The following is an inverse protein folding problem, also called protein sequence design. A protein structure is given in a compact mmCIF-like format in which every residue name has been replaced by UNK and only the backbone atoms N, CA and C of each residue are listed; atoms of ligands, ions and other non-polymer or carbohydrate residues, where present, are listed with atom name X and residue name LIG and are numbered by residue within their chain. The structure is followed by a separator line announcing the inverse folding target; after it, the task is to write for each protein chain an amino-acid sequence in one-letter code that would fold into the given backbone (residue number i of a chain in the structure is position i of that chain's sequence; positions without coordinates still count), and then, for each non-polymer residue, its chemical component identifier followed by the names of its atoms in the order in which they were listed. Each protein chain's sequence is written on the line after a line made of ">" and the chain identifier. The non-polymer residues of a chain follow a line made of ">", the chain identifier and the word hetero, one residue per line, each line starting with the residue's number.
data_IF_632267548441
#
_entry.id   IF_632267548441
#
_cell.length_a   1.000
_cell.length_b   1.000
_cell.length_c   1.000
_cell.angle_alpha   90.00
_cell.angle_beta   90.00
_cell.angle_gamma   90.00
#
_symmetry.space_group_name_H-M   'P 1'
#
loop_
_entity.id
_entity.type
_entity.pdbx_description
1 polymer ?
#
# COMPACT_ATOMS: atom_id res chain seq x y z
N UNK A 1 -19.85 -5.73 -0.83
CA UNK A 1 -19.06 -4.47 -0.09
C UNK A 1 -17.93 -4.49 -1.03
N UNK A 2 -17.36 -3.14 -0.71
CA UNK A 2 -16.37 -2.59 -1.98
C UNK A 2 -15.31 -2.92 -0.70
N UNK A 3 -14.17 -3.10 -1.86
CA UNK A 3 -12.74 -2.96 -1.42
C UNK A 3 -11.95 -1.97 -2.02
N UNK A 4 -10.70 -1.55 -1.45
CA UNK A 4 -9.78 -0.33 -1.43
C UNK A 4 -8.77 -0.80 -2.70
N UNK A 5 -8.58 0.25 -3.31
CA UNK A 5 -7.28 0.21 -4.31
C UNK A 5 -6.82 1.55 -4.37
N UNK A 6 -5.49 1.35 -3.04
CA UNK A 6 -4.95 2.82 -2.93
C UNK A 6 -3.02 2.23 -2.21
N UNK A 7 -2.39 3.08 -2.42
CA UNK A 7 -0.45 2.71 -2.10
C UNK A 7 -0.72 2.48 -0.77
N UNK A 8 -1.24 3.64 0.07
CA UNK A 8 -0.84 3.40 1.74
C UNK A 8 -1.65 3.00 2.61
N UNK A 9 -2.57 2.06 2.04
CA UNK A 9 -3.87 1.33 2.46
C UNK A 9 -3.44 -0.25 2.55
N UNK A 10 -4.83 -0.91 2.67
CA UNK A 10 -4.81 -2.05 2.79
C UNK A 10 -4.43 -3.13 1.23
N UNK A 11 -4.11 -4.09 1.49
CA UNK A 11 -3.70 -4.42 0.08
C UNK A 11 -4.24 -6.03 -0.20
N UNK A 12 -4.33 -6.58 0.88
CA UNK A 12 -5.32 -7.99 0.94
C UNK A 12 -6.57 -8.18 1.78
N UNK A 13 -7.70 -8.27 0.55
CA UNK A 13 -8.85 -8.59 1.58
C UNK A 13 -9.43 -10.59 1.28
N UNK A 14 -10.37 -10.49 2.50
CA UNK A 14 -10.85 -11.22 2.37
C UNK A 14 -12.27 -11.07 2.25
N UNK A 15 -13.29 -12.22 1.36
CA UNK A 15 -14.90 -11.84 1.33
C UNK A 15 -15.25 -13.12 0.93
N UNK A 16 -16.79 -13.32 1.71
CA UNK A 16 -17.52 -14.40 1.04
C UNK A 16 -17.48 -14.27 -0.46
N UNK A 17 -17.88 -13.55 -1.03
CA UNK A 17 -17.86 -12.89 -3.21
C UNK A 17 -17.16 -12.54 -3.19
N UNK A 18 -16.79 -12.09 -4.56
CA UNK A 18 -16.23 -11.60 -5.32
C UNK A 18 -16.47 -9.84 -5.13
N UNK A 19 -15.89 -9.00 -4.82
CA UNK A 19 -16.36 -7.58 -4.45
C UNK A 19 -16.82 -6.96 -5.75
N UNK A 20 -18.10 -6.13 -5.77
CA UNK A 20 -18.30 -5.60 -7.58
C UNK A 20 -18.21 -4.23 -7.37
N UNK A 21 -17.52 -3.79 -6.57
CA UNK A 21 -16.99 -2.27 -5.85
C UNK A 21 -15.21 -2.40 -5.95
N UNK A 22 -14.69 -1.63 -6.43
CA UNK A 22 -13.27 -1.05 -5.91
C UNK A 22 -13.33 0.62 -5.82
N UNK A 23 -13.20 0.53 -4.54
CA UNK A 23 -12.31 2.21 -4.00
C UNK A 23 -11.23 2.89 -4.57
N UNK A 24 -11.18 2.99 -5.72
CA UNK A 24 -9.81 4.18 -6.03
C UNK A 24 -9.47 5.50 -5.63
N UNK A 25 -8.15 5.17 -4.34
CA UNK A 25 -7.59 6.31 -3.82
C UNK A 25 -6.83 7.26 -5.39
N UNK A 26 -7.13 8.35 -5.79
CA UNK A 26 -6.77 8.89 -6.82
C UNK A 26 -6.39 10.67 -6.20
N UNK A 27 -5.36 11.40 -7.02
CA UNK A 27 -5.12 12.98 -6.60
C UNK A 27 -5.92 13.59 -6.73
N UNK A 28 -7.60 13.18 -7.52
CA UNK A 28 -8.49 13.86 -7.72
C UNK A 28 -9.53 13.67 -6.71
N UNK A 29 -9.63 12.68 -5.59
CA UNK A 29 -10.52 12.19 -5.13
C UNK A 29 -10.86 10.35 -5.01
N UNK A 30 -11.89 9.95 -4.02
CA UNK A 30 -12.29 8.89 -4.40
C UNK A 30 -12.72 8.34 -5.81
N UNK A 31 -12.52 7.59 -6.14
CA UNK A 31 -13.50 7.38 -7.42
C UNK A 31 -13.68 5.57 -7.07
N UNK A 32 -14.85 5.23 -7.05
CA UNK A 32 -15.59 4.06 -7.31
C UNK A 32 -15.81 3.42 -8.14
N UNK A 33 -14.99 2.55 -8.87
CA UNK A 33 -15.65 1.66 -10.19
C UNK A 33 -16.22 0.24 -9.40
N UNK A 34 -17.49 0.04 -10.67
CA UNK A 34 -18.30 -0.87 -9.74
C UNK A 34 -18.25 -2.33 -11.31
N UNK A 35 -18.23 -3.51 -11.56
CA UNK A 35 -18.66 -4.34 -12.30
C UNK A 35 -20.62 -4.23 -12.48
N UNK A 36 -20.66 -3.56 -14.21
CA UNK A 36 -21.92 -3.82 -14.54
C UNK A 36 -22.51 -5.05 -14.35
N UNK A 37 -23.77 -4.98 -14.25
CA UNK A 37 -25.01 -6.81 -14.57
C UNK A 37 -24.56 -6.97 -15.73
N UNK A 38 -25.16 -6.35 -16.41
CA UNK A 38 -25.02 -6.42 -17.96
C UNK A 38 -24.70 -6.92 -18.65
N UNK A 39 -22.87 -6.68 -18.74
CA UNK A 39 -21.33 -7.19 -19.57
C UNK A 39 -20.43 -7.60 -18.75
N UNK A 40 -20.97 -7.55 -17.17
CA UNK A 40 -19.51 -7.73 -16.48
C UNK A 40 -18.20 -6.84 -16.97
N UNK A 41 -18.40 -5.54 -17.40
CA UNK A 41 -17.43 -4.78 -17.50
C UNK A 41 -17.31 -3.68 -16.29
N UNK A 42 -16.36 -2.93 -15.80
CA UNK A 42 -16.41 -2.35 -15.03
C UNK A 42 -16.55 -0.48 -15.51
N UNK A 43 -17.10 0.01 -14.97
CA UNK A 43 -17.34 1.43 -15.22
C UNK A 43 -17.21 2.34 -13.75
N UNK A 44 -16.75 3.75 -13.76
CA UNK A 44 -16.62 4.69 -12.91
C UNK A 44 -18.21 4.62 -12.42
N UNK A 45 -18.60 4.66 -11.00
CA UNK A 45 -19.72 4.57 -11.05
C UNK A 45 -20.52 6.05 -9.58
N UNK A 46 -19.30 6.26 -9.19
CA UNK A 46 -19.09 7.16 -8.18
C UNK A 46 -17.99 8.26 -8.09
N UNK A 47 -17.56 9.46 -7.76
CA UNK A 47 -16.48 9.96 -7.38
C UNK A 47 -17.00 11.13 -5.82
N UNK A 48 -16.08 10.73 -4.91
CA UNK A 48 -16.09 11.27 -3.65
C UNK A 48 -14.62 12.38 -3.42
N UNK A 49 -14.98 12.99 -2.53
CA UNK A 49 -13.93 14.06 -2.19
C UNK A 49 -12.80 14.33 -3.22
N UNK A 50 -14.09 15.09 -4.20
CA UNK A 50 -13.18 15.53 -5.58
C UNK A 50 -11.84 16.06 -4.75
N UNK A 51 -11.51 17.07 -4.14
CA UNK A 51 -10.46 18.31 -3.85
C UNK A 51 -9.14 17.93 -3.49
N UNK A 52 -9.38 16.36 -3.02
CA UNK A 52 -8.51 15.52 -2.40
C UNK A 52 -7.34 15.18 -2.84
N UNK A 53 -6.48 14.84 -2.47
CA UNK A 53 -5.02 13.79 -3.09
C UNK A 53 -5.54 12.33 -2.57
N UNK A 54 -6.02 11.17 -2.22
CA UNK A 54 -6.06 10.22 -1.53
C UNK A 54 -4.92 9.49 -1.41
N UNK A 55 -4.32 9.00 -0.63
CA UNK A 55 -3.30 8.53 -0.61
C UNK A 55 -3.61 6.62 0.12
N UNK A 56 -4.41 6.90 0.83
CA UNK A 56 -4.73 5.62 1.82
C UNK A 56 -6.42 5.32 1.99
N UNK A 57 -6.68 3.78 2.02
CA UNK A 57 -8.28 3.65 1.95
C UNK A 57 -7.91 2.41 2.66
N UNK A 58 -8.89 2.25 3.66
CA UNK A 58 -8.92 0.98 4.64
C UNK A 58 -10.37 0.90 4.86
N UNK A 59 -10.58 -0.44 4.99
CA UNK A 59 -12.39 -0.76 5.98
C UNK A 59 -12.07 -1.58 6.75
N UNK A 60 -12.30 -1.20 7.85
CA UNK A 60 -12.37 -1.73 9.39
C UNK A 60 -13.30 -2.90 9.73
N UNK A 61 -13.17 -4.09 9.67
CA UNK A 61 -14.00 -4.75 9.77
C UNK A 61 -14.97 -4.67 10.92
N UNK A 62 -15.28 -4.63 12.07
CA UNK A 62 -15.45 -4.65 13.27
C UNK A 62 -16.78 -3.70 13.62
N UNK A 63 -16.46 -2.31 12.71
CA UNK A 63 -17.53 -1.43 13.15
C UNK A 63 -18.09 -1.36 11.20
N UNK A 64 -17.68 -1.74 9.91
CA UNK A 64 -17.61 -1.11 8.77
C UNK A 64 -17.23 -0.25 8.47
N UNK A 65 -16.68 0.34 8.97
CA UNK A 65 -16.50 2.17 8.43
C UNK A 65 -15.57 2.10 7.15
N UNK A 66 -15.53 2.70 6.39
CA UNK A 66 -13.94 2.67 5.88
C UNK A 66 -13.73 4.24 6.24
N UNK A 67 -12.30 4.02 5.90
CA UNK A 67 -11.30 5.47 6.18
C UNK A 67 -10.53 5.78 5.10
N UNK A 68 -10.38 7.30 4.44
CA UNK A 68 -9.85 7.52 3.56
C UNK A 68 -8.63 8.45 3.76
N UNK A 69 -7.34 8.65 3.48
CA UNK A 69 -6.37 9.55 4.00
C UNK A 69 -6.09 10.34 2.83
N UNK A 70 -6.03 11.83 3.15
CA UNK A 70 -5.25 12.60 1.69
C UNK A 70 -4.23 12.96 2.32
N UNK A 71 -3.31 13.51 1.05
CA UNK A 71 -2.51 14.96 0.98
C UNK A 71 -3.21 16.12 1.32
N UNK A 72 -2.16 17.17 2.07
CA UNK A 72 -2.80 18.65 2.04
C UNK A 72 -4.66 18.27 2.77
N UNK A 73 -5.03 17.56 3.40
CA UNK A 73 -5.94 17.60 3.49
C UNK A 73 -6.19 16.50 5.26
N UNK A 74 -7.23 15.72 5.21
CA UNK A 74 -7.72 15.38 6.63
C UNK A 74 -8.04 14.07 6.38
N UNK A 75 -7.99 12.98 7.33
CA UNK A 75 -8.80 11.30 7.17
C UNK A 75 -10.35 11.74 7.01
N UNK A 76 -11.14 11.05 6.59
CA UNK A 76 -12.71 11.08 6.52
C UNK A 76 -13.12 9.24 6.83
N UNK A 77 -14.38 9.33 7.67
CA UNK A 77 -14.72 7.90 7.36
C UNK A 77 -16.01 8.11 6.53
N UNK A 78 -16.45 6.97 5.85
CA UNK A 78 -17.47 6.67 5.25
C UNK A 78 -18.79 5.08 5.92
N UNK A 79 -19.74 5.47 6.01
CA UNK A 79 -20.65 4.26 6.74
C UNK A 79 -21.33 3.45 5.55
N UNK A 80 -21.53 4.03 4.66
CA UNK A 80 -22.17 3.57 3.13
C UNK A 80 -21.39 2.88 2.18
N UNK A 81 -19.84 2.39 1.95
CA UNK A 81 -19.50 1.99 1.54
C UNK A 81 -18.83 2.87 0.67
N UNK A 82 -18.58 3.88 0.84
CA UNK A 82 -17.64 5.47 0.31
C UNK A 82 -18.74 6.13 -0.73
N UNK A 83 -19.70 6.13 -0.12
CA UNK A 83 -21.12 7.33 -1.07
C UNK A 83 -20.54 8.38 -0.15
N UNK A 84 -21.05 8.79 0.68
CA UNK A 84 -20.61 9.52 1.40
C UNK A 84 -19.31 9.61 2.78
N UNK A 85 -18.95 10.58 3.04
CA UNK A 85 -17.81 10.45 3.93
C UNK A 85 -18.03 11.95 4.43
N UNK A 86 -17.04 12.05 6.06
CA UNK A 86 -17.56 13.35 6.94
C UNK A 86 -15.86 13.06 7.65
N UNK A 87 -15.56 14.16 7.66
CA UNK A 87 -13.95 14.37 8.33
C UNK A 87 -14.10 14.02 10.16
N UNK A 88 -13.17 13.26 9.86
CA UNK A 88 -12.04 12.54 11.09
C UNK A 88 -10.41 12.47 11.34
N UNK A 89 -10.50 14.16 11.87
CA UNK A 89 -8.76 14.48 11.91
C UNK A 89 -8.72 15.49 13.10
N UNK A 90 -9.51 15.37 14.13
CA UNK A 90 -9.83 16.05 15.10
C UNK A 90 -8.25 15.72 15.68
N UNK A 91 -7.31 16.72 16.40
CA UNK A 91 -6.34 16.24 16.64
C UNK A 91 -4.75 15.78 16.25
N UNK A 92 -5.06 15.43 14.68
CA UNK A 92 -3.43 15.20 13.43
C UNK A 92 -3.10 16.94 13.53
N UNK A 93 -2.07 16.68 14.24
CA UNK A 93 -0.90 18.25 13.28
C UNK A 93 -0.19 17.93 12.36
N UNK A 94 -0.53 17.18 11.64
CA UNK A 94 0.18 16.66 10.08
C UNK A 94 -1.19 16.55 9.59
N UNK A 95 -1.25 17.36 7.90
CA UNK A 95 -2.27 17.12 7.27
C UNK A 95 -1.66 16.29 5.68
N UNK A 96 -0.74 15.47 5.65
CA UNK A 96 -0.21 14.71 4.31
C UNK A 96 0.03 13.59 5.32
N UNK A 97 -1.51 12.98 5.32
CA UNK A 97 -1.66 11.17 5.52
C UNK A 97 -0.72 10.54 4.32
N UNK A 98 -0.08 9.87 4.82
CA UNK A 98 0.67 8.75 3.97
C UNK A 98 0.36 7.06 3.83
N UNK A 99 -0.28 6.88 4.73
CA UNK A 99 -0.71 5.53 4.95
C UNK A 99 -2.08 5.35 6.00
N UNK A 100 -2.53 4.57 6.40
CA UNK A 100 -3.93 4.08 7.21
C UNK A 100 -3.04 2.69 7.34
N UNK A 101 -4.25 2.39 8.79
CA UNK A 101 -3.67 0.65 9.28
C UNK A 101 -4.92 0.53 10.62
N UNK A 102 -5.28 -0.33 10.69
CA UNK A 102 -6.82 -0.62 11.90
C UNK A 102 -6.37 -1.83 12.18
N UNK A 103 -6.29 -2.38 13.29
CA UNK A 103 -5.78 -3.45 14.52
C UNK A 103 -6.60 -3.34 15.36
N UNK A 104 -6.96 -4.64 15.92
CA UNK A 104 -6.93 -4.75 17.31
C UNK A 104 -6.12 -4.98 18.85
N UNK A 105 -6.32 -3.83 19.47
CA UNK A 105 -4.96 -3.69 20.30
C UNK A 105 -6.07 -3.33 21.41
N UNK A 106 -5.39 -4.43 22.86
CA UNK A 106 -6.07 -4.99 24.09
C UNK A 106 -7.50 -4.79 23.69
N UNK A 107 -8.21 -5.18 22.94
CA UNK A 107 -9.64 -5.88 23.20
C UNK A 107 -10.36 -4.91 21.78
N UNK A 108 -10.02 -3.62 21.54
CA UNK A 108 -10.63 -2.67 21.23
C UNK A 108 -9.76 -2.46 19.87
N UNK A 109 -10.45 -1.85 18.81
CA UNK A 109 -10.46 -1.13 17.50
C UNK A 109 -9.06 0.21 17.92
N UNK A 110 -8.39 0.06 17.31
CA UNK A 110 -7.06 1.22 17.31
C UNK A 110 -7.01 1.72 15.38
N UNK A 111 -7.02 2.62 15.00
CA UNK A 111 -6.96 3.58 14.08
C UNK A 111 -4.88 3.84 13.85
N UNK A 112 -4.86 3.60 13.20
CA UNK A 112 -2.58 4.51 13.01
C UNK A 112 -2.71 5.05 11.41
N UNK A 113 -2.80 6.42 11.38
CA UNK A 113 -2.32 7.20 10.88
C UNK A 113 -0.59 7.48 10.98
N UNK A 114 -0.06 7.16 9.55
CA UNK A 114 1.31 7.24 9.59
C UNK A 114 1.97 8.67 8.00
N UNK A 115 2.44 9.78 8.29
CA UNK A 115 2.46 11.02 7.90
C UNK A 115 3.65 11.29 7.19
N UNK A 116 3.53 12.72 6.68
CA UNK A 116 4.70 13.17 5.52
C UNK A 116 4.70 14.77 6.11
N UNK A 117 5.45 15.00 7.20
CA UNK A 117 6.87 14.48 7.72
C UNK A 117 6.36 13.14 8.17
N UNK A 118 7.59 12.11 8.87
CA UNK A 118 6.94 10.95 9.45
C UNK A 118 7.02 11.31 10.76
N UNK A 119 5.46 11.13 11.26
CA UNK A 119 4.31 10.96 12.62
C UNK A 119 3.61 9.58 12.08
N UNK A 120 3.43 9.23 13.96
CA UNK A 120 2.14 8.36 13.64
C UNK A 120 1.46 8.94 14.63
N UNK A 121 0.02 9.16 14.73
CA UNK A 121 -0.85 9.13 15.29
C UNK A 121 -1.78 8.17 15.44
N UNK A 122 -2.46 7.63 16.57
CA UNK A 122 -3.69 6.87 17.35
C UNK A 122 -4.91 7.29 17.32
N UNK A 123 -5.87 6.74 17.04
CA UNK A 123 -7.37 6.95 17.30
C UNK A 123 -8.00 5.62 17.76
N UNK A 124 -8.41 5.58 18.96
CA UNK A 124 -9.48 4.42 19.91
C UNK A 124 -10.58 4.56 19.90
N UNK A 125 -11.11 6.13 18.83
CA UNK A 125 -12.26 6.37 18.86
C UNK A 125 -13.13 6.44 17.68
N UNK A 126 -12.31 5.31 16.44
CA UNK A 126 -12.80 5.59 15.35
C UNK A 126 -12.43 6.70 14.26
N UNK A 127 -11.55 7.51 14.70
CA UNK A 127 -10.98 8.69 14.18
C UNK A 127 -11.63 9.35 14.58
N UNK A 128 -12.45 9.98 15.84
CA UNK A 128 -12.98 11.31 16.03
C UNK A 128 -11.91 11.73 16.98
N UNK A 129 -10.84 11.38 17.43
CA UNK A 129 -10.03 11.96 18.14
C UNK A 129 -8.43 11.61 17.82
N UNK A 130 -7.46 11.88 17.55
CA UNK A 130 -5.90 11.43 17.49
C UNK A 130 -4.94 12.04 18.18
N UNK A 131 -4.29 11.23 19.03
CA UNK A 131 -3.20 11.67 19.43
C UNK A 131 -1.59 11.01 19.13
N UNK A 132 -0.57 11.94 18.86
CA UNK A 132 0.72 11.12 18.28
C UNK A 132 1.20 10.06 19.60
N UNK A 133 2.15 9.77 18.16
CA UNK A 133 3.24 8.97 19.41
C UNK A 133 3.89 9.29 18.81
N UNK A 134 4.69 9.72 19.97
CA UNK A 134 5.97 10.59 19.18
C UNK A 134 7.48 9.75 19.21
N UNK A 135 7.47 8.29 20.11
CA UNK A 135 8.33 7.92 20.49
C UNK A 135 9.01 6.83 18.84
N UNK A 136 7.93 6.81 18.13
CA UNK A 136 8.44 6.84 16.61
C UNK A 136 9.72 6.97 15.97
N UNK A 137 10.09 8.73 16.78
CA UNK A 137 10.72 9.74 16.31
C UNK A 137 11.70 9.98 17.54
N UNK A 138 11.83 9.17 18.45
CA UNK A 138 13.25 8.68 19.17
C UNK A 138 14.52 8.14 19.13
N UNK A 139 14.05 7.51 17.72
CA UNK A 139 15.62 6.25 17.57
C UNK A 139 16.48 7.13 16.81
N UNK A 140 18.20 6.89 16.80
CA UNK A 140 18.82 7.63 16.55
C UNK A 140 19.26 7.90 14.63
N UNK A 141 18.35 7.05 14.27
CA UNK A 141 18.45 7.74 12.87
C UNK A 141 17.61 8.40 12.19
N UNK A 142 16.97 8.91 12.97
CA UNK A 142 15.80 10.18 12.77
C UNK A 142 16.83 11.35 12.10
N UNK A 143 17.34 11.70 12.28
CA UNK A 143 18.22 13.01 11.54
C UNK A 143 18.88 12.74 10.34
N UNK A 144 18.78 11.42 9.53
CA UNK A 144 19.50 10.88 8.32
C UNK A 144 17.86 10.23 7.43
N UNK A 145 16.70 10.70 7.74
CA UNK A 145 15.30 10.54 7.54
C UNK A 145 15.26 11.58 6.23
N UNK A 146 15.16 11.07 5.03
CA UNK A 146 15.27 12.03 3.49
C UNK A 146 14.59 11.41 2.86
N UNK A 147 13.51 11.66 2.01
CA UNK A 147 12.93 11.03 0.62
C UNK A 147 13.64 11.69 -0.01
N UNK A 148 14.71 11.23 -1.44
CA UNK A 148 15.45 12.26 -2.33
C UNK A 148 14.42 13.13 -2.90
N UNK A 149 13.18 13.05 -3.31
CA UNK A 149 12.52 14.03 -3.74
C UNK A 149 12.16 15.18 -2.80
N UNK A 150 12.20 16.65 -3.57
CA UNK A 150 11.26 17.68 -2.87
C UNK A 150 10.40 17.66 -2.15
N UNK A 151 9.97 17.80 -0.87
CA UNK A 151 11.11 18.51 0.05
C UNK A 151 11.97 17.64 0.76
N UNK A 152 12.31 16.77 0.51
CA UNK A 152 13.49 15.98 0.96
C UNK A 152 12.95 15.59 3.11
N UNK A 153 11.54 15.67 3.37
CA UNK A 153 11.12 14.75 4.06
C UNK A 153 10.34 13.68 4.46
N UNK A 154 11.34 12.95 4.97
CA UNK A 154 10.97 11.50 5.55
C UNK A 154 8.94 11.12 5.91
N UNK A 155 8.73 9.94 5.37
CA UNK A 155 7.15 9.76 5.56
C UNK A 155 7.02 8.12 6.41
N UNK A 156 6.10 8.20 6.39
CA UNK A 156 5.86 6.48 7.57
C UNK A 156 4.63 5.79 6.07
N UNK A 157 5.52 5.22 5.57
CA UNK A 157 4.91 4.66 3.85
C UNK A 157 3.91 3.67 4.52
N UNK A 158 4.38 2.27 5.70
CA UNK A 158 3.28 1.42 5.57
C UNK A 158 3.37 0.97 6.96
N UNK A 159 2.84 0.39 7.73
CA UNK A 159 2.17 -0.06 9.14
C UNK A 159 1.59 -1.12 8.84
N UNK A 160 2.40 -2.09 9.58
CA UNK A 160 2.08 -3.51 9.72
C UNK A 160 2.15 -4.29 11.26
N UNK A 161 1.39 -5.00 11.19
CA UNK A 161 0.91 -5.54 12.92
C UNK A 161 1.23 -7.42 12.37
N UNK A 162 2.35 -7.52 13.90
CA UNK A 162 1.95 -9.47 14.30
C UNK A 162 1.02 -9.67 14.16
N UNK A 163 0.50 -10.76 13.45
CA UNK A 163 -1.29 -10.94 13.63
C UNK A 163 -0.93 -11.98 15.21
N UNK A 164 0.05 -12.27 15.74
CA UNK A 164 0.08 -13.39 16.78
C UNK A 164 -0.13 -12.33 18.01
N UNK A 165 0.71 -10.87 17.96
CA UNK A 165 0.88 -10.15 19.00
C UNK A 165 0.52 -8.65 18.66
N UNK A 166 -0.66 -8.00 18.32
CA UNK A 166 -1.16 -6.69 17.69
C UNK A 166 -0.64 -5.52 18.70
N UNK A 167 0.38 -5.91 19.36
CA UNK A 167 1.27 -4.81 19.91
C UNK A 167 2.52 -4.66 19.47
N UNK A 168 2.92 -5.65 18.43
CA UNK A 168 4.45 -5.66 17.65
C UNK A 168 3.55 -4.83 16.38
N UNK A 169 4.18 -3.69 16.11
CA UNK A 169 3.78 -2.88 15.24
C UNK A 169 4.80 -2.50 14.82
N UNK A 170 5.36 -2.68 13.24
CA UNK A 170 6.19 -2.10 12.14
C UNK A 170 5.75 -1.96 11.38
N UNK A 171 6.77 -0.17 11.30
CA UNK A 171 6.68 1.06 10.62
C UNK A 171 8.30 1.41 9.51
N UNK A 172 7.65 0.97 8.33
CA UNK A 172 8.58 1.26 7.00
C UNK A 172 8.46 2.92 6.83
N UNK A 173 9.75 3.68 6.93
CA UNK A 173 10.21 4.92 6.83
C UNK A 173 10.70 4.86 5.45
N UNK A 174 10.32 5.45 4.67
CA UNK A 174 11.02 5.50 2.95
C UNK A 174 12.55 5.67 3.06
N UNK A 175 13.85 5.79 3.03
CA UNK A 175 14.43 6.58 3.57
C UNK A 175 14.84 6.97 4.67
N UNK A 176 14.10 6.06 5.64
CA UNK A 176 14.84 6.00 6.60
C UNK A 176 14.96 5.03 6.71
N UNK A 177 14.44 3.97 6.91
CA UNK A 177 14.77 1.92 7.40
C UNK A 177 13.13 1.41 7.92
N UNK A 178 13.07 0.64 8.45
CA UNK A 178 12.52 -0.24 9.24
C UNK A 178 12.53 -0.28 10.68
N UNK A 179 11.13 0.20 11.36
CA UNK A 179 11.14 0.04 12.79
C UNK A 179 10.60 -0.98 13.43
N UNK A 180 10.51 -1.14 14.54
CA UNK A 180 9.75 -2.48 15.28
C UNK A 180 9.41 -2.07 16.45
N UNK A 181 7.92 -1.64 17.17
CA UNK A 181 7.88 -2.00 18.73
C UNK A 181 7.24 -3.00 19.04
N UNK A 182 7.53 -3.70 19.83
CA UNK A 182 6.84 -4.44 20.97
C UNK A 182 5.80 -4.32 21.73
N UNK A 183 5.84 -2.69 22.42
CA UNK A 183 4.70 -2.52 23.64
C UNK A 183 3.79 -1.58 22.71
N UNK A 184 3.30 -1.52 21.08
CA UNK A 184 2.02 -1.00 21.14
C UNK A 184 2.48 0.82 20.69
N UNK A 185 3.64 1.13 20.30
CA UNK A 185 4.22 2.10 19.87
C UNK A 185 5.15 2.97 20.82
N UNK A 186 5.09 2.03 22.12
CA UNK A 186 6.09 3.36 23.13
C UNK A 186 7.69 3.15 23.22
N UNK A 187 8.16 1.92 22.72
CA UNK A 187 9.08 1.80 22.41
C UNK A 187 9.74 1.61 20.68
N UNK A 188 10.91 1.81 20.20
CA UNK A 188 10.93 1.65 18.90
C UNK A 188 12.26 1.27 18.93
N UNK A 189 12.72 -0.20 18.17
CA UNK A 189 13.91 -0.70 17.31
C UNK A 189 13.62 -0.48 16.17
N UNK A 190 15.42 -0.76 15.70
CA UNK A 190 15.44 -0.51 13.81
C UNK A 190 16.53 -1.35 13.15
N UNK A 191 16.28 -1.84 12.29
CA UNK A 191 16.66 -2.92 11.65
C UNK A 191 17.93 -2.58 10.57
N UNK A 192 19.29 -1.85 11.17
CA UNK A 192 20.19 -1.00 10.19
C UNK A 192 20.73 -1.78 9.32
N UNK A 193 20.60 -3.16 8.99
CA UNK A 193 20.95 -4.51 8.45
C UNK A 193 20.22 -4.26 6.98
N UNK A 194 19.05 -3.79 7.15
CA UNK A 194 18.05 -3.89 6.04
C UNK A 194 18.65 -2.71 5.48
N UNK A 195 18.40 -2.41 4.38
CA UNK A 195 18.18 -1.52 3.16
C UNK A 195 17.41 -0.26 3.72
N UNK A 196 17.90 1.06 3.87
CA UNK A 196 16.92 1.91 4.14
C UNK A 196 15.97 2.98 3.13
N UNK A 197 15.52 2.56 2.06
CA UNK A 197 14.90 2.59 1.71
C UNK A 197 13.27 1.26 1.34
N UNK A 198 13.22 1.15 2.47
CA UNK A 198 11.92 0.41 2.51
C UNK A 198 10.64 0.82 2.76
N UNK A 199 9.82 -0.30 1.11
CA UNK A 199 8.68 0.16 0.70
C UNK A 199 7.20 -0.30 1.26
N UNK A 200 7.52 -1.33 2.04
CA UNK A 200 7.02 -2.08 2.40
C UNK A 200 6.79 -3.90 3.21
N UNK A 201 6.52 -3.82 4.05
CA UNK A 201 6.63 -4.91 4.99
C UNK A 201 5.44 -6.14 4.32
N UNK A 202 5.50 -7.19 5.12
CA UNK A 202 4.97 -8.70 4.95
C UNK A 202 5.36 -9.40 5.97
N UNK A 203 4.42 -9.69 6.56
CA UNK A 203 4.40 -10.59 7.74
C UNK A 203 4.05 -11.82 7.19
N UNK A 204 4.71 -13.33 7.19
CA UNK A 204 3.82 -14.54 6.65
C UNK A 204 3.50 -14.51 8.19
N UNK A 205 1.51 -15.55 7.35
CA UNK A 205 0.55 -15.52 8.50
C UNK A 205 0.64 -16.28 9.58
N UNK A 206 1.59 -17.52 9.25
CA UNK A 206 1.29 -18.02 9.83
C UNK A 206 2.87 -18.52 10.81
N UNK A 207 4.01 -17.45 10.49
CA UNK A 207 5.16 -17.68 10.96
C UNK A 207 5.47 -16.34 10.95
N UNK A 208 5.58 -15.45 12.47
CA UNK A 208 5.06 -14.15 12.33
C UNK A 208 6.90 -14.04 12.24
N UNK A 209 7.90 -14.40 12.65
CA UNK A 209 9.31 -14.12 12.53
C UNK A 209 10.21 -13.77 11.13
N UNK A 210 8.84 -14.82 10.10
CA UNK A 210 9.48 -14.56 8.72
C UNK A 210 8.81 -13.22 7.83
N UNK A 211 9.94 -12.12 7.37
CA UNK A 211 9.27 -10.75 7.13
C UNK A 211 10.26 -10.87 6.00
N UNK A 212 9.06 -10.15 5.01
CA UNK A 212 9.35 -9.90 3.56
C UNK A 212 9.15 -8.17 3.88
N UNK A 213 10.50 -7.74 3.02
CA UNK A 213 10.41 -6.05 2.84
C UNK A 213 11.26 -6.01 1.43
N UNK A 214 9.96 -5.85 0.78
CA UNK A 214 10.16 -4.55 -0.77
C UNK A 214 10.69 -3.53 -0.45
N UNK A 215 11.85 -3.07 -0.88
CA UNK A 215 12.60 -2.00 -0.81
C UNK A 215 13.09 -1.05 -2.22
N UNK A 216 13.27 0.00 -2.07
CA UNK A 216 14.30 0.31 -3.66
C UNK A 216 15.74 -0.63 -4.06
N UNK A 217 15.71 -1.49 -3.62
CA UNK A 217 16.85 -2.60 -4.13
C UNK A 217 16.72 -3.68 -4.35
N UNK A 218 15.31 -4.38 -4.33
CA UNK A 218 14.67 -5.38 -4.24
C UNK A 218 14.03 -5.80 -3.06
N UNK A 219 13.84 -7.05 -3.04
CA UNK A 219 12.98 -8.22 -2.17
C UNK A 219 14.13 -8.64 -1.23
N UNK A 220 13.92 -8.16 -0.20
CA UNK A 220 14.81 -8.71 1.28
C UNK A 220 13.91 -9.83 1.66
N UNK A 221 14.54 -10.66 2.93
CA UNK A 221 13.88 -11.61 3.71
C UNK A 221 14.40 -12.07 5.01
N UNK A 222 13.45 -11.56 5.85
CA UNK A 222 14.32 -12.09 7.10
C UNK A 222 13.84 -13.03 8.19
N UNK A 223 14.47 -14.31 8.35
CA UNK A 223 13.13 -15.41 8.86
C UNK A 223 13.59 -15.41 10.20
N UNK A 224 14.20 -14.73 11.22
CA UNK A 224 13.79 -14.26 12.66
C UNK A 224 13.89 -13.12 12.88
N UNK A 225 12.56 -12.85 12.79
CA UNK A 225 11.88 -11.34 12.67
C UNK A 225 13.12 -10.14 12.86
N UNK A 226 13.55 -10.46 11.72
CA UNK A 226 14.14 -9.30 11.12
C UNK A 226 15.53 -9.29 11.94
N UNK A 227 16.42 -9.76 12.59
CA UNK A 227 17.82 -10.18 12.87
C UNK A 227 18.80 -10.19 12.09
N UNK A 228 18.30 -10.56 10.87
CA UNK A 228 19.53 -10.47 9.90
C UNK A 228 18.38 -10.39 8.31
N UNK A 229 18.73 -9.78 7.11
CA UNK A 229 18.62 -9.71 5.93
C UNK A 229 18.95 -10.52 5.02
N UNK A 230 18.47 -11.19 4.08
CA UNK A 230 18.73 -12.03 3.39
C UNK A 230 18.09 -10.92 1.83
N UNK A 231 19.10 -10.93 0.75
CA UNK A 231 18.61 -9.58 -0.71
C UNK A 231 18.29 -11.10 -1.39
N UNK A 232 17.14 -11.38 -1.90
CA UNK A 232 16.31 -12.37 -2.75
C UNK A 232 16.30 -11.81 -3.93
N UNK A 233 15.80 -10.70 -4.22
CA UNK A 233 15.92 -10.11 -5.39
C UNK A 233 16.61 -8.63 -5.76
N UNK A 234 17.18 -8.27 -6.70
CA UNK A 234 18.00 -7.28 -7.45
C UNK A 234 17.43 -6.11 -8.32
N UNK A 235 18.07 -5.27 -8.44
CA UNK A 235 17.79 -4.29 -9.41
C UNK A 235 17.85 -4.67 -10.92
N UNK A 236 18.97 -5.71 -11.02
CA UNK A 236 19.05 -6.24 -12.22
C UNK A 236 18.49 -7.60 -12.84
N UNK A 237 17.52 -7.91 -12.02
CA UNK A 237 16.37 -9.27 -12.12
C UNK A 237 15.74 -8.65 -12.55
N UNK A 238 15.01 -9.50 -13.66
CA UNK A 238 14.07 -9.31 -14.40
C UNK A 238 12.72 -8.83 -13.95
N UNK A 239 12.23 -9.24 -12.81
CA UNK A 239 11.19 -9.10 -11.66
C UNK A 239 11.06 -7.02 -11.87
N UNK A 240 12.60 -6.44 -12.08
CA UNK A 240 12.22 -4.86 -12.14
C UNK A 240 12.99 -4.69 -10.62
N UNK A 241 13.25 -3.26 -10.79
CA UNK A 241 14.39 -2.97 -9.73
C UNK A 241 14.02 -1.85 -8.78
N UNK A 242 12.84 -1.65 -8.44
CA UNK A 242 12.06 -0.78 -7.58
C UNK A 242 10.84 -1.50 -7.20
N UNK A 243 10.87 -2.58 -7.04
CA UNK A 243 9.71 -3.20 -6.37
C UNK A 243 8.74 -2.26 -5.13
N UNK A 244 7.37 -2.27 -5.04
CA UNK A 244 6.30 -1.84 -4.36
C UNK A 244 4.87 -2.31 -4.43
N UNK A 245 4.23 -2.58 -4.84
CA UNK A 245 3.13 -4.03 -4.83
C UNK A 245 4.12 -4.99 -3.85
N UNK A 246 3.47 -5.38 -3.24
CA UNK A 246 3.87 -6.62 -2.21
C UNK A 246 2.44 -7.30 -1.63
N UNK A 247 1.90 -8.45 -2.45
CA UNK A 247 1.25 -9.29 -1.54
C UNK A 247 1.05 -10.44 -2.05
N UNK A 248 0.70 -11.58 -0.86
CA UNK A 248 0.48 -13.25 -0.81
C UNK A 248 -1.11 -13.22 -0.36
N UNK A 249 -1.10 -14.18 -1.21
CA UNK A 249 -2.36 -15.13 -1.12
C UNK A 249 -2.51 -15.32 0.22
N UNK A 250 -3.47 -14.92 0.80
CA UNK A 250 -4.30 -15.66 2.52
C UNK A 250 -4.23 -17.23 3.02
N UNK A 251 -4.71 -17.95 1.64
CA UNK A 251 -4.69 -19.07 2.09
C UNK A 251 -3.56 -20.28 1.50
N UNK A 252 -2.77 -19.63 1.04
CA UNK A 252 -1.35 -20.28 0.07
C UNK A 252 -0.46 -19.29 0.18
N UNK A 253 0.42 -18.59 0.95
CA UNK A 253 1.31 -17.68 1.38
C UNK A 253 2.97 -17.68 0.66
N UNK A 254 2.60 -19.10 -0.34
CA UNK A 254 3.77 -19.23 -1.01
C UNK A 254 3.51 -18.67 -2.90
N UNK A 255 2.05 -18.60 -2.84
CA UNK A 255 1.65 -17.63 -4.00
C UNK A 255 1.93 -16.38 -4.11
N UNK A 256 2.48 -15.72 -4.39
CA UNK A 256 2.40 -14.26 -4.38
C UNK A 256 2.73 -13.47 -5.19
N UNK A 257 2.73 -12.03 -5.18
CA UNK A 257 2.37 -11.00 -6.58
C UNK A 257 3.41 -10.01 -6.37
N UNK A 258 4.17 -9.72 -7.07
CA UNK A 258 5.06 -8.26 -6.85
C UNK A 258 5.23 -7.47 -8.30
N UNK A 259 4.73 -5.68 -7.81
CA UNK A 259 4.64 -4.89 -8.72
C UNK A 259 6.24 -4.10 -8.85
N UNK A 260 7.28 -3.73 -9.98
CA UNK A 260 7.77 -3.21 -9.69
C UNK A 260 8.23 -2.59 -10.66
N UNK A 261 8.61 -0.82 -10.70
CA UNK A 261 9.06 -0.31 -12.12
C UNK A 261 10.35 -0.95 -12.09
N UNK A 262 11.03 -0.58 -13.27
CA UNK A 262 12.51 -1.05 -13.92
C UNK A 262 13.67 -0.14 -13.39
N UNK A 263 13.39 1.28 -12.84
CA UNK A 263 14.02 2.46 -12.16
C UNK A 263 13.70 2.79 -11.04
N UNK A 264 14.25 3.85 -10.40
CA UNK A 264 13.75 4.57 -9.13
C UNK A 264 13.20 5.88 -9.65
N UNK A 265 11.77 6.78 -8.91
CA UNK A 265 11.45 7.78 -9.68
C UNK A 265 11.97 9.32 -10.38
N UNK A 266 13.46 9.14 -9.55
CA UNK A 266 13.84 10.05 -10.51
C UNK A 266 14.60 9.75 -11.95
N UNK A 267 14.37 8.69 -12.00
CA UNK A 267 14.92 8.10 -13.55
C UNK A 267 14.09 8.66 -14.64
N UNK A 268 12.33 7.99 -13.96
CA UNK A 268 11.22 7.89 -15.08
C UNK A 268 10.46 9.22 -15.24
N UNK A 269 11.22 10.17 -14.32
CA UNK A 269 10.70 12.25 -14.42
C UNK A 269 11.38 12.33 -15.81
N UNK A 270 12.56 11.46 -15.84
CA UNK A 270 13.37 12.24 -17.36
C UNK A 270 13.41 11.73 -18.42
N UNK A 271 13.23 10.13 -18.34
CA UNK A 271 12.73 9.25 -19.21
C UNK A 271 11.53 9.03 -19.53
N UNK A 272 10.38 9.44 -19.30
CA UNK A 272 9.06 9.42 -19.37
C UNK A 272 8.62 8.07 -19.48
N UNK A 273 9.65 6.97 -18.44
CA UNK A 273 9.21 5.60 -18.50
C UNK A 273 9.72 5.15 -16.99
N UNK A 274 8.41 4.49 -16.67
CA UNK A 274 8.60 3.65 -15.68
C UNK A 274 9.28 2.31 -15.86
N UNK A 275 8.72 1.61 -16.58
CA UNK A 275 8.93 0.28 -16.94
C UNK A 275 8.35 -0.75 -16.37
N UNK A 276 7.23 -0.57 -15.73
CA UNK A 276 6.65 -1.45 -14.57
C UNK A 276 6.30 -2.80 -14.89
N UNK A 277 6.03 -3.83 -14.33
CA UNK A 277 5.91 -5.50 -14.55
C UNK A 277 5.10 -5.90 -13.11
N UNK A 278 4.30 -6.57 -13.20
CA UNK A 278 4.12 -7.60 -12.30
C UNK A 278 4.33 -9.08 -12.59
N UNK A 279 4.77 -9.58 -11.56
CA UNK A 279 5.57 -11.00 -11.36
C UNK A 279 4.50 -11.53 -10.06
N UNK A 280 5.00 -12.98 -10.62
CA UNK A 280 4.09 -14.15 -9.50
C UNK A 280 5.47 -14.90 -8.99
N UNK A 281 5.44 -15.42 -8.10
CA UNK A 281 5.82 -16.32 -7.06
C UNK A 281 4.34 -17.63 -6.67
N UNK A 282 4.99 -18.98 -6.85
CA UNK A 282 4.07 -19.87 -6.55
C UNK A 282 5.58 -20.79 -5.57
N UNK A 283 6.43 -20.10 -4.84
CA UNK A 283 7.42 -21.12 -4.14
C UNK A 283 7.73 -20.51 -3.07
N UNK A 284 6.99 -19.29 -2.48
CA UNK A 284 7.34 -18.31 -1.40
C UNK A 284 8.51 -16.85 -1.54
N UNK A 285 8.59 -16.77 -2.71
CA UNK A 285 9.45 -15.40 -3.49
C UNK A 285 10.39 -16.23 -3.84
N UNK A 286 10.76 -17.43 -3.74
CA UNK A 286 12.09 -17.80 -4.57
C UNK A 286 12.77 -17.56 -5.88
N UNK A 287 11.47 -17.83 -6.57
CA UNK A 287 11.51 -17.37 -8.43
C UNK A 287 10.26 -16.91 -8.72
N UNK A 288 10.36 -15.93 -9.30
CA UNK A 288 9.59 -14.95 -9.94
C UNK A 288 8.91 -15.06 -11.45
N UNK A 289 8.11 -15.35 -11.82
CA UNK A 289 7.26 -15.31 -13.49
C UNK A 289 7.08 -14.04 -13.48
N UNK A 290 7.61 -13.40 -14.74
CA UNK A 290 7.05 -12.08 -15.26
C UNK A 290 5.49 -12.54 -16.20
N UNK A 291 5.07 -11.47 -15.20
CA UNK A 291 3.36 -11.49 -16.09
C UNK A 291 3.15 -10.85 -17.51
N UNK A 292 2.71 -11.21 -18.31
CA UNK A 292 2.55 -10.80 -20.10
C UNK A 292 1.09 -11.02 -20.59
N UNK A 293 0.05 -11.77 -20.33
CA UNK A 293 -0.82 -12.09 -21.03
C UNK A 293 -2.09 -11.00 -20.43
N UNK A 294 -2.39 -9.81 -21.96
CA UNK A 294 -3.14 -8.75 -21.49
C UNK A 294 -2.57 -7.52 -20.63
N UNK A 295 -1.26 -7.88 -20.84
CA UNK A 295 -0.37 -6.68 -20.41
C UNK A 295 0.83 -6.37 -20.96
N UNK A 296 0.91 -4.99 -21.59
CA UNK A 296 2.51 -4.77 -22.40
C UNK A 296 3.79 -5.63 -21.75
N UNK A 297 4.81 -5.72 -22.30
CA UNK A 297 6.01 -6.16 -21.94
C UNK A 297 6.27 -5.18 -20.52
N UNK A 298 6.36 -4.16 -20.66
CA UNK A 298 6.45 -3.26 -19.65
C UNK A 298 5.36 -1.87 -19.82
N UNK A 299 4.90 -1.28 -18.52
CA UNK A 299 3.92 -0.61 -18.86
C UNK A 299 4.83 0.80 -18.35
N UNK A 300 4.81 2.40 -19.40
CA UNK A 300 5.17 3.16 -19.65
C UNK A 300 4.84 3.92 -18.03
N UNK A 301 3.88 4.13 -17.23
CA UNK A 301 3.36 4.07 -16.07
C UNK A 301 4.40 2.92 -15.09
N UNK A 302 3.90 3.57 -13.35
CA UNK A 302 4.56 3.31 -12.43
C UNK A 302 3.12 2.69 -11.92
N UNK A 303 3.45 1.10 -10.90
CA UNK A 303 1.86 1.19 -10.52
C UNK A 303 2.11 0.78 -9.25
N UNK A 304 1.31 2.02 -8.96
CA UNK A 304 1.36 2.79 -6.92
C UNK A 304 0.24 1.88 -6.25
N UNK A 305 -1.02 1.03 -6.59
CA UNK A 305 -1.92 0.97 -5.89
C UNK A 305 -1.97 -0.17 -6.79
N UNK A 306 -1.98 -1.61 -5.69
CA UNK A 306 -1.84 -3.27 -5.78
C UNK A 306 -2.57 -3.60 -4.32
N UNK A 307 -3.82 -4.99 -5.02
CA UNK A 307 -4.30 -5.51 -4.20
C UNK A 307 -4.82 -7.02 -4.90
N UNK A 308 -4.85 -7.53 -3.57
CA UNK A 308 -5.43 -8.71 -3.57
C UNK A 308 -7.03 -9.02 -2.77
N UNK A 309 -7.68 -9.59 -3.33
CA UNK A 309 -8.83 -10.36 -2.96
C UNK A 309 -9.23 -11.43 -3.13
N UNK A 310 -9.36 -12.15 -1.54
CA UNK A 310 -9.64 -13.99 -1.79
C UNK A 310 -10.97 -13.86 -1.45
N UNK A 311 -11.87 -14.56 -2.26
CA UNK A 311 -12.86 -14.53 -2.20
C UNK A 311 -14.03 -16.05 -2.67
N UNK A 312 -14.73 -16.78 -1.88
CA UNK A 312 -15.31 -17.29 -1.67
C UNK A 312 -14.48 -18.72 -2.69
N UNK A 313 -13.83 -19.01 -2.78
CA UNK A 313 -12.49 -19.95 -3.31
C UNK A 313 -12.42 -19.24 -4.63
N UNK A 314 -12.49 -18.27 -5.16
CA UNK A 314 -11.70 -16.60 -6.16
C UNK A 314 -10.34 -16.12 -5.64
N UNK A 315 -10.12 -15.88 -6.74
CA UNK A 315 -8.91 -14.58 -6.66
C UNK A 315 -9.05 -13.27 -7.10
N UNK A 316 -8.92 -12.53 -7.13
CA UNK A 316 -8.98 -11.10 -7.54
C UNK A 316 -7.72 -10.24 -7.26
N UNK A 317 -7.34 -9.88 -8.20
CA UNK A 317 -6.15 -9.15 -8.24
C UNK A 317 -6.42 -7.61 -9.23
N UNK A 318 -6.22 -6.26 -8.76
CA UNK A 318 -6.29 -5.22 -9.35
C UNK A 318 -4.69 -4.31 -9.18
N UNK A 319 -4.38 -3.61 -9.91
CA UNK A 319 -3.53 -2.87 -10.22
C UNK A 319 -3.43 -1.76 -10.62
N UNK A 320 -3.66 -0.77 -10.22
CA UNK A 320 -3.58 1.02 -10.79
C UNK A 320 -2.04 1.81 -10.98
N UNK A 321 -1.93 2.56 -11.86
CA UNK A 321 -0.75 2.75 -12.30
C UNK A 321 -1.12 4.39 -12.70
N UNK A 322 0.15 5.11 -12.33
CA UNK A 322 0.43 6.73 -11.96
C UNK A 322 -0.23 7.38 -13.37
N UNK A 323 -0.70 6.70 -14.44
CA UNK A 323 -1.45 7.26 -15.41
C UNK A 323 -2.73 6.97 -15.60
N UNK A 324 -3.32 6.41 -14.19
CA UNK A 324 -4.85 6.54 -14.08
C UNK A 324 -5.52 5.25 -15.23
N UNK A 325 -5.23 3.81 -15.46
CA UNK A 325 -5.02 3.01 -15.90
C UNK A 325 -5.45 2.00 -14.69
N UNK A 326 -6.63 0.83 -14.68
CA UNK A 326 -6.28 0.21 -13.77
C UNK A 326 -6.58 -1.53 -14.60
N UNK A 327 -5.87 -2.28 -13.89
CA UNK A 327 -5.91 -3.37 -14.13
C UNK A 327 -6.75 -4.71 -13.78
N UNK A 328 -6.96 -5.45 -14.01
CA UNK A 328 -7.64 -6.99 -13.18
C UNK A 328 -7.64 -8.32 -13.76
N UNK A 329 -6.89 -9.20 -12.62
CA UNK A 329 -7.03 -10.70 -12.99
C UNK A 329 -7.98 -11.16 -11.98
N UNK A 330 -8.72 -12.51 -12.51
CA UNK A 330 -9.54 -13.15 -11.68
C UNK A 330 -9.06 -14.64 -11.71
N UNK A 331 -7.68 -14.66 -12.11
CA UNK A 331 -7.27 -16.03 -12.37
C UNK A 331 -6.21 -16.30 -11.89
N UNK A 332 -5.69 -15.58 -10.89
CA UNK A 332 -3.97 -15.76 -10.35
C UNK A 332 -3.09 -15.38 -11.19
N UNK A 333 -3.89 -14.12 -11.77
CA UNK A 333 -2.51 -13.48 -12.81
C UNK A 333 -2.34 -14.00 -13.73
N UNK A 334 -2.90 -14.94 -14.49
CA UNK A 334 -2.65 -15.82 -16.02
C UNK A 334 -3.43 -15.11 -17.23
N UNK A 335 -3.83 -14.10 -17.08
CA UNK A 335 -4.79 -13.35 -18.00
C UNK A 335 -4.99 -12.08 -16.91
N UNK A 336 -4.41 -10.78 -17.77
CA UNK A 336 -4.81 -9.33 -17.41
C UNK A 336 -6.03 -8.92 -18.20
N UNK A 337 -6.64 -7.93 -17.94
CA UNK A 337 -7.64 -6.85 -18.63
C UNK A 337 -7.54 -5.45 -17.36
N UNK A 338 -7.35 -4.49 -18.91
CA UNK A 338 -7.65 -3.18 -18.51
C UNK A 338 -8.65 -2.98 -18.19
N UNK A 339 -9.34 -2.98 -17.11
CA UNK A 339 -10.85 -2.58 -16.70
C UNK A 339 -11.15 -0.90 -16.94
N UNK A 340 -10.32 0.05 -17.00
CA UNK A 340 -10.68 1.43 -16.68
C UNK A 340 -9.28 2.12 -17.44
N UNK A 341 -9.50 2.76 -17.79
CA UNK A 341 -8.35 3.94 -18.42
C UNK A 341 -9.35 5.43 -18.05
N UNK A 342 -8.05 6.31 -17.98
CA UNK A 342 -8.83 7.73 -18.23
C UNK A 342 -8.56 8.02 -16.37
N UNK A 343 -9.10 7.77 -15.00
CA UNK A 343 -8.67 8.40 -14.11
C UNK A 343 -7.59 8.90 -13.80
N UNK A 344 -8.04 10.03 -12.94
CA UNK A 344 -6.95 10.79 -12.42
C UNK A 344 -6.00 10.11 -11.46
N UNK A 345 -4.32 10.94 -11.81
CA UNK A 345 -3.66 9.55 -11.29
C UNK A 345 -3.70 8.99 -10.20
N UNK A 346 -3.12 7.59 -10.23
CA UNK A 346 -3.13 7.46 -8.57
C UNK A 346 -1.73 6.88 -8.36
N UNK A 347 -1.55 7.85 -7.91
CA UNK A 347 -0.04 8.08 -7.49
C UNK A 347 0.64 8.64 -6.17
N UNK A 348 1.81 8.44 -5.36
CA UNK A 348 2.05 8.82 -4.33
C UNK A 348 2.90 10.19 -4.94
N UNK A 349 2.66 11.38 -3.97
CA UNK A 349 3.05 12.59 -4.27
C UNK A 349 2.89 13.01 -5.80
N UNK A 350 4.15 13.38 -6.14
CA UNK A 350 4.62 13.70 -7.40
C UNK A 350 5.17 12.63 -8.38
N UNK A 351 4.80 11.06 -8.19
CA UNK A 351 5.78 10.30 -8.99
C UNK A 351 5.10 9.96 -10.32
N UNK A 352 3.64 10.71 -10.76
CA UNK A 352 2.68 10.66 -11.51
C UNK A 352 3.27 11.73 -12.73
N UNK A 353 4.20 13.03 -12.28
CA UNK A 353 4.70 13.78 -12.98
C UNK A 353 5.33 13.25 -13.94
N UNK A 354 5.17 13.60 -15.38
CA UNK A 354 6.11 13.81 -16.81
C UNK A 354 5.39 12.24 -17.32
N UNK A 355 4.54 11.36 -16.85
CA UNK A 355 4.20 9.73 -17.13
C UNK A 355 2.67 9.69 -17.97
N UNK A 356 1.57 10.88 -17.39
CA UNK A 356 0.73 11.24 -17.54
C UNK A 356 1.15 12.22 -19.25
N UNK A 357 0.17 11.74 -20.03
CA UNK A 357 0.14 13.15 -21.10
C UNK A 357 -0.57 14.53 -20.71
N UNK A 358 0.57 15.48 -21.34
CA UNK A 358 -0.08 16.83 -20.94
C UNK A 358 -1.06 17.57 -21.27
#
# INVERSE_FOLDING_TARGET
>A
MAIALSHGGATIYSSPMPSKEVLVGTREGVVAIARQTSDSEWRVANRAITDKHISAIIREPESGLMFAGAFHGSVHASADDGKTWEPRDNGLSQSNVYSLAAQRVNGRVRLFVGTEPAHLFVSDDLGLHWTELPALRSVPSVPKWNFPAPPHIGHVKHINFDPENPATIYASIEVGGLLRSTDGGEHWEEFPSLYEDVHRLMIHPSDPKFLYAVTGRGLYVGPDSGTRWDQWTKREDEVGGYPDGFVFRPSDPKVMFMTAAHDAPGTWRTTHFAGARISRSTDGGRTWQILRNGLPDRLQASIEAFCLEEAGGSCSIFAATTSGEVFSSEDLGEHWKKIISGLPPISKAGHYRNLVAA
#
